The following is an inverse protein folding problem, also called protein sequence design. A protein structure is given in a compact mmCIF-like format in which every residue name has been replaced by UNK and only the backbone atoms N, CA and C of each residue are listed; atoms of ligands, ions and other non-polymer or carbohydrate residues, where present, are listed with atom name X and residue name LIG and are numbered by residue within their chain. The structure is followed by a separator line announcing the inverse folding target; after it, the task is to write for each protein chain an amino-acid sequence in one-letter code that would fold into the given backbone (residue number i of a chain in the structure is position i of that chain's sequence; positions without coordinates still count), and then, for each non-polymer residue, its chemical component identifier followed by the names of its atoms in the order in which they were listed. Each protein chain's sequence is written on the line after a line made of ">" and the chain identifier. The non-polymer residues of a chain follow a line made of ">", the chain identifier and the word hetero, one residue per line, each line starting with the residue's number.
data_IF_405394613754
#
_entry.id   IF_405394613754
#
_cell.length_a   1.000
_cell.length_b   1.000
_cell.length_c   1.000
_cell.angle_alpha   90.00
_cell.angle_beta   90.00
_cell.angle_gamma   90.00
#
_symmetry.space_group_name_H-M   'P 1'
#
loop_
_entity.id
_entity.type
_entity.pdbx_description
1 polymer ?
#
# COMPACT_ATOMS: atom_id res chain seq x y z
N UNK A 1 -36.92 33.53 -52.92
CA UNK A 1 -37.90 33.88 -53.31
C UNK A 1 -38.58 32.50 -52.42
N UNK A 2 -39.99 33.43 -51.59
CA UNK A 2 -40.36 32.80 -50.88
C UNK A 2 -41.65 31.41 -51.42
N UNK A 3 -42.10 30.47 -51.34
CA UNK A 3 -42.61 30.28 -49.92
C UNK A 3 -42.75 28.38 -49.44
N UNK A 4 -42.89 28.72 -47.94
CA UNK A 4 -43.88 28.43 -47.22
C UNK A 4 -45.20 27.12 -47.27
N UNK A 5 -45.47 27.26 -46.30
CA UNK A 5 -46.83 26.32 -45.50
C UNK A 5 -46.90 24.79 -45.69
N UNK A 6 -47.66 24.07 -44.49
CA UNK A 6 -48.30 23.99 -43.71
C UNK A 6 -49.24 22.67 -44.66
N UNK A 7 -49.78 21.84 -43.89
CA UNK A 7 -50.57 21.75 -42.75
C UNK A 7 -51.10 20.28 -42.71
N UNK A 8 -51.38 20.25 -41.60
CA UNK A 8 -52.57 18.65 -40.70
C UNK A 8 -53.32 17.75 -41.41
N UNK A 9 -53.19 16.67 -41.09
CA UNK A 9 -54.43 16.56 -39.91
C UNK A 9 -55.93 15.78 -39.76
N UNK A 10 -56.50 15.20 -39.40
CA UNK A 10 -57.69 14.20 -39.17
C UNK A 10 -57.90 13.08 -39.01
N UNK A 11 -57.90 13.36 -37.42
CA UNK A 11 -58.91 12.60 -36.89
C UNK A 11 -59.82 11.34 -37.07
N UNK A 12 -60.08 10.20 -35.73
CA UNK A 12 -60.78 10.72 -34.71
C UNK A 12 -61.02 10.03 -33.49
N UNK A 13 -61.52 10.49 -32.89
CA UNK A 13 -61.82 10.44 -31.02
C UNK A 13 -62.28 9.46 -30.26
N UNK A 14 -61.91 8.70 -29.11
CA UNK A 14 -63.45 9.03 -28.36
C UNK A 14 -62.91 8.60 -27.05
N UNK A 15 -62.50 9.36 -26.16
CA UNK A 15 -63.10 9.35 -24.73
C UNK A 15 -63.17 8.33 -23.57
N UNK A 16 -62.48 8.37 -22.77
CA UNK A 16 -62.50 8.39 -21.21
C UNK A 16 -61.64 9.07 -20.34
N UNK A 17 -62.00 10.64 -19.81
CA UNK A 17 -61.42 11.00 -18.76
C UNK A 17 -61.77 10.29 -16.96
N UNK A 18 -60.54 10.98 -16.54
CA UNK A 18 -60.36 11.80 -14.73
C UNK A 18 -59.23 11.87 -14.32
N UNK A 19 -59.02 12.90 -14.37
CA UNK A 19 -57.74 14.06 -13.90
C UNK A 19 -58.90 15.04 -12.57
N UNK A 20 -58.27 15.32 -11.61
CA UNK A 20 -58.46 16.32 -10.74
C UNK A 20 -57.46 16.66 -9.94
N UNK A 21 -56.65 17.77 -9.88
CA UNK A 21 -55.46 18.13 -9.06
C UNK A 21 -56.37 18.95 -7.72
N UNK A 22 -55.63 19.26 -6.91
CA UNK A 22 -55.56 20.23 -6.07
C UNK A 22 -55.81 20.44 -4.50
N UNK A 23 -55.11 20.63 -3.45
CA UNK A 23 -55.30 21.56 -2.42
C UNK A 23 -54.28 20.92 -0.97
N UNK A 24 -53.19 21.45 -1.31
CA UNK A 24 -52.80 21.62 -0.05
C UNK A 24 -53.41 21.98 1.11
N UNK A 25 -53.52 21.42 2.27
CA UNK A 25 -54.02 22.19 3.92
C UNK A 25 -53.59 21.70 5.13
N UNK A 26 -52.82 22.39 5.45
CA UNK A 26 -52.16 22.41 7.08
C UNK A 26 -53.24 21.98 8.19
N UNK A 27 -52.88 21.48 9.00
CA UNK A 27 -53.60 20.85 10.20
C UNK A 27 -52.93 20.71 11.25
N UNK A 28 -52.66 22.13 12.27
CA UNK A 28 -52.97 22.06 13.47
C UNK A 28 -53.95 21.68 14.36
N UNK A 29 -53.32 21.20 15.37
CA UNK A 29 -54.05 20.76 16.89
C UNK A 29 -53.75 20.87 17.87
N UNK A 30 -54.52 22.55 18.02
CA UNK A 30 -54.30 23.28 19.79
C UNK A 30 -55.74 23.21 20.55
N UNK A 31 -55.66 22.48 21.59
CA UNK A 31 -56.64 22.50 22.50
C UNK A 31 -56.27 23.61 23.98
N UNK A 32 -56.24 24.71 24.43
CA UNK A 32 -56.83 25.57 25.73
C UNK A 32 -55.75 25.83 26.84
N UNK A 33 -54.88 26.59 26.35
CA UNK A 33 -54.99 27.51 27.65
C UNK A 33 -55.15 27.42 29.52
N UNK A 34 -55.15 28.17 30.36
CA UNK A 34 -54.84 29.27 30.07
C UNK A 34 -54.19 30.29 31.38
N UNK A 35 -53.50 31.68 30.65
CA UNK A 35 -52.55 32.38 30.98
C UNK A 35 -52.95 33.13 32.83
N UNK A 36 -51.55 33.08 33.03
CA UNK A 36 -51.75 33.75 34.52
C UNK A 36 -50.53 34.39 34.90
N UNK A 37 -50.49 36.07 35.47
CA UNK A 37 -49.00 36.98 34.87
C UNK A 37 -48.15 36.95 36.62
N UNK A 38 -47.20 37.17 35.91
CA UNK A 38 -46.02 38.53 36.98
C UNK A 38 -45.70 37.48 38.23
N UNK A 39 -44.59 37.65 38.63
CA UNK A 39 -43.29 38.21 39.73
C UNK A 39 -42.30 37.18 39.54
N UNK A 40 -41.01 37.67 40.00
CA UNK A 40 -39.61 37.13 40.38
C UNK A 40 -39.88 37.24 42.02
N UNK A 41 -38.95 37.18 42.69
CA UNK A 41 -38.19 35.82 42.75
C UNK A 41 -38.39 34.68 44.20
N UNK A 42 -37.75 33.89 44.28
CA UNK A 42 -36.77 33.10 45.55
C UNK A 42 -36.26 31.99 45.32
N UNK A 43 -35.24 31.54 46.31
CA UNK A 43 -34.37 30.44 46.16
C UNK A 43 -34.70 29.26 46.39
N UNK A 44 -34.66 28.05 45.90
CA UNK A 44 -34.20 26.60 46.68
C UNK A 44 -33.80 26.12 46.17
N UNK A 45 -32.66 25.61 46.28
CA UNK A 45 -31.38 24.93 46.42
C UNK A 45 -31.61 23.32 45.89
N UNK A 46 -30.16 22.75 45.47
CA UNK A 46 -30.43 21.67 45.35
C UNK A 46 -30.96 20.57 44.12
N UNK A 47 -30.24 20.14 43.23
CA UNK A 47 -30.37 18.77 42.43
C UNK A 47 -29.44 19.12 41.18
N UNK A 48 -27.74 19.69 41.68
CA UNK A 48 -26.75 19.99 40.57
C UNK A 48 -25.43 18.75 41.36
N UNK A 49 -25.87 17.32 41.00
CA UNK A 49 -25.18 16.22 41.66
C UNK A 49 -25.30 15.06 40.30
N UNK A 50 -25.08 15.55 39.53
CA UNK A 50 -25.10 14.35 38.27
C UNK A 50 -23.80 14.30 37.65
N UNK A 51 -23.12 15.95 37.44
CA UNK A 51 -22.13 15.90 36.12
C UNK A 51 -20.78 16.21 36.94
N UNK A 52 -20.50 15.85 37.64
CA UNK A 52 -19.25 15.82 38.12
C UNK A 52 -18.21 14.84 37.74
N UNK A 53 -18.14 14.32 36.64
CA UNK A 53 -17.18 13.05 36.20
C UNK A 53 -15.96 13.62 36.64
N UNK A 54 -15.02 13.81 37.23
CA UNK A 54 -13.63 13.81 37.56
C UNK A 54 -12.87 14.23 36.33
N UNK A 55 -12.83 14.74 35.87
CA UNK A 55 -11.56 15.15 34.72
C UNK A 55 -10.38 14.44 35.40
N UNK A 56 -10.02 12.77 35.71
CA UNK A 56 -8.79 12.40 35.90
C UNK A 56 -7.93 12.09 35.17
N UNK A 57 -6.68 12.19 34.92
CA UNK A 57 -5.74 12.15 33.85
C UNK A 57 -5.87 10.96 33.74
N UNK A 58 -5.39 11.13 32.14
CA UNK A 58 -5.24 9.74 31.81
C UNK A 58 -4.12 9.68 31.32
N UNK A 59 -3.29 8.47 31.38
CA UNK A 59 -2.17 8.22 31.14
C UNK A 59 -1.87 8.34 29.68
N UNK A 60 -0.63 8.89 28.85
CA UNK A 60 -0.77 8.94 27.31
C UNK A 60 -0.61 7.23 26.96
N UNK A 61 -0.98 6.63 25.78
CA UNK A 61 -0.79 5.63 25.00
C UNK A 61 0.22 5.94 24.24
N UNK A 62 1.00 5.08 24.00
CA UNK A 62 2.51 5.16 22.48
C UNK A 62 1.58 3.97 21.66
N UNK A 63 2.18 4.49 20.38
CA UNK A 63 1.62 4.03 19.25
C UNK A 63 2.73 4.00 18.39
N UNK A 64 3.36 2.85 17.32
CA UNK A 64 4.48 2.80 16.78
C UNK A 64 3.42 3.17 15.10
N UNK A 65 4.28 4.52 14.63
CA UNK A 65 3.59 5.07 13.02
C UNK A 65 5.23 4.34 12.25
N UNK A 66 4.78 4.26 10.81
CA UNK A 66 5.82 4.11 9.96
C UNK A 66 5.70 5.12 8.62
N UNK A 67 6.87 5.90 8.17
CA UNK A 67 7.06 7.60 7.15
C UNK A 67 6.58 6.79 6.12
N UNK A 68 5.28 6.39 5.29
CA UNK A 68 4.76 5.57 4.05
C UNK A 68 5.65 6.27 2.64
N UNK A 69 5.48 7.48 3.04
CA UNK A 69 5.87 8.55 2.03
C UNK A 69 7.22 9.91 2.61
N UNK A 70 8.28 9.56 2.64
CA UNK A 70 8.92 10.27 2.94
C UNK A 70 9.05 12.43 2.61
N UNK A 71 8.78 11.93 0.90
CA UNK A 71 8.54 13.29 0.51
C UNK A 71 7.30 14.08 1.19
N UNK A 72 6.30 13.87 1.36
CA UNK A 72 5.26 13.89 1.51
C UNK A 72 4.96 13.84 3.48
N UNK A 73 5.93 13.59 4.11
CA UNK A 73 6.04 13.34 5.23
C UNK A 73 4.60 12.08 5.46
N UNK A 74 4.26 11.50 5.23
CA UNK A 74 2.95 10.48 5.30
C UNK A 74 2.79 9.23 6.38
N UNK A 75 2.57 9.44 7.69
CA UNK A 75 2.98 8.53 8.60
C UNK A 75 1.55 7.62 8.56
N UNK A 76 1.67 6.31 8.93
CA UNK A 76 0.77 6.27 8.80
C UNK A 76 0.79 4.58 10.15
N UNK A 77 -0.11 4.33 10.94
CA UNK A 77 -0.02 3.69 12.11
C UNK A 77 0.19 1.90 11.97
N UNK A 78 0.95 1.30 12.91
CA UNK A 78 1.04 0.13 12.56
C UNK A 78 -0.57 -0.59 13.18
N UNK A 79 -0.50 -1.64 12.47
CA UNK A 79 -1.67 -2.39 13.72
C UNK A 79 -1.30 -2.51 14.72
N UNK A 80 -2.41 -2.80 15.62
CA UNK A 80 -2.35 -2.80 17.28
C UNK A 80 -1.35 -4.31 17.73
N UNK A 81 -1.71 -5.58 17.12
CA UNK A 81 -0.50 -6.64 16.87
C UNK A 81 0.80 -6.12 16.66
N UNK A 82 0.81 -5.30 15.69
CA UNK A 82 2.39 -5.40 15.34
C UNK A 82 3.04 -4.11 16.33
N UNK A 83 2.26 -3.18 16.65
CA UNK A 83 2.29 -1.77 17.54
C UNK A 83 2.90 -2.49 19.18
N UNK A 84 2.09 -3.00 19.10
CA UNK A 84 2.60 -4.18 20.87
C UNK A 84 4.17 -4.93 20.79
N UNK A 85 3.73 -5.45 19.35
CA UNK A 85 4.86 -6.74 19.39
C UNK A 85 6.35 -5.33 19.18
N UNK A 86 6.36 -4.84 18.76
CA UNK A 86 7.56 -3.56 18.45
C UNK A 86 7.70 -2.96 20.11
N UNK A 87 6.48 -2.32 20.90
CA UNK A 87 6.72 -2.16 21.95
C UNK A 87 7.16 -2.81 22.93
N UNK A 88 6.89 -4.08 22.77
CA UNK A 88 7.00 -4.90 23.88
C UNK A 88 8.82 -5.13 23.92
N UNK A 89 9.42 -5.19 22.16
CA UNK A 89 10.87 -5.39 22.24
C UNK A 89 11.37 -3.98 22.73
N UNK A 90 11.10 -2.94 22.06
CA UNK A 90 11.37 -1.62 22.71
C UNK A 90 11.72 -1.41 24.12
N UNK A 91 10.92 -1.98 24.87
CA UNK A 91 10.77 -2.01 26.71
C UNK A 91 12.00 -3.14 26.87
N UNK A 92 11.94 -4.20 26.10
CA UNK A 92 13.24 -5.56 26.32
C UNK A 92 14.15 -4.82 25.63
N UNK A 93 14.61 -4.05 24.86
CA UNK A 93 15.83 -3.74 24.53
C UNK A 93 17.00 -2.95 24.96
N UNK A 94 16.50 -2.50 26.37
CA UNK A 94 17.60 -2.05 27.70
C UNK A 94 18.91 -3.64 27.62
N UNK A 95 18.20 -4.91 26.66
CA UNK A 95 19.60 -5.65 27.53
C UNK A 95 19.42 -6.36 25.70
N UNK A 96 20.61 -6.47 24.89
CA UNK A 96 20.89 -7.35 24.35
C UNK A 96 20.32 -7.13 22.76
N UNK A 97 20.63 -7.21 21.63
CA UNK A 97 20.92 -7.45 20.16
C UNK A 97 19.69 -6.57 19.51
N UNK A 98 20.28 -6.58 18.33
CA UNK A 98 19.77 -6.15 17.20
C UNK A 98 17.91 -6.59 17.35
N UNK A 99 17.32 -5.86 17.50
CA UNK A 99 15.80 -6.54 17.65
C UNK A 99 15.16 -5.96 16.30
N UNK A 100 15.13 -7.15 15.39
CA UNK A 100 14.07 -7.13 14.40
C UNK A 100 12.91 -7.68 14.25
N UNK A 101 11.99 -6.68 14.56
CA UNK A 101 10.40 -7.08 14.35
C UNK A 101 9.72 -7.64 13.18
N UNK A 102 9.51 -8.88 12.72
CA UNK A 102 8.25 -9.07 11.61
C UNK A 102 6.84 -8.65 11.62
N UNK A 103 6.77 -7.75 10.75
CA UNK A 103 5.50 -6.53 10.96
C UNK A 103 5.09 -7.04 9.54
N UNK A 104 3.31 -6.83 9.97
CA UNK A 104 2.36 -6.98 8.49
C UNK A 104 2.62 -8.42 8.08
N UNK A 105 2.35 -9.11 8.97
CA UNK A 105 2.64 -10.56 8.42
C UNK A 105 3.68 -11.23 7.82
N UNK A 106 4.64 -10.87 8.39
CA UNK A 106 6.39 -11.20 8.00
C UNK A 106 6.55 -10.47 6.83
N UNK A 107 5.94 -9.44 5.72
CA UNK A 107 6.22 -9.01 5.18
C UNK A 107 7.84 -7.88 4.86
N UNK A 108 7.16 -6.88 5.93
CA UNK A 108 8.40 -6.19 6.65
C UNK A 108 8.92 -6.96 7.88
N UNK A 109 10.17 -5.93 7.75
CA UNK A 109 10.95 -6.21 9.15
C UNK A 109 11.42 -4.43 9.63
N UNK A 110 11.27 -4.13 10.89
CA UNK A 110 11.57 -3.32 11.58
C UNK A 110 12.70 -3.66 12.43
N UNK A 111 13.84 -2.88 12.23
CA UNK A 111 15.03 -2.62 12.96
C UNK A 111 15.34 -1.53 13.79
N UNK A 112 14.50 -2.12 14.96
CA UNK A 112 14.54 -1.07 16.22
C UNK A 112 15.35 0.05 16.45
N UNK A 113 16.55 -0.76 16.46
CA UNK A 113 17.83 1.00 16.75
C UNK A 113 18.13 1.58 15.96
N UNK A 114 17.78 1.24 14.64
CA UNK A 114 17.96 2.48 13.20
C UNK A 114 16.80 2.78 13.34
N UNK A 115 15.76 2.65 13.66
CA UNK A 115 14.51 3.31 13.25
C UNK A 115 13.75 3.12 12.00
N UNK A 116 14.36 2.07 11.36
CA UNK A 116 13.71 2.03 10.05
C UNK A 116 13.18 0.17 10.04
N UNK A 117 12.35 0.48 8.54
CA UNK A 117 11.38 -0.63 8.45
C UNK A 117 11.97 -1.01 7.11
N UNK A 118 12.26 -1.94 6.67
CA UNK A 118 12.58 -2.79 5.13
C UNK A 118 11.30 -3.74 4.62
N UNK A 119 11.65 -3.73 3.30
CA UNK A 119 10.67 -4.55 2.63
C UNK A 119 11.23 -5.89 2.78
N UNK A 120 10.87 -7.62 2.84
CA UNK A 120 11.29 -8.81 2.84
C UNK A 120 11.56 -9.50 1.63
N UNK A 121 10.21 -9.76 1.35
CA UNK A 121 10.41 -10.04 -0.34
C UNK A 121 10.31 -9.41 -1.77
N UNK A 122 10.25 -7.91 -1.56
CA UNK A 122 10.65 -7.24 -2.78
C UNK A 122 11.57 -6.05 -2.04
N UNK A 123 12.33 -5.42 -3.15
CA UNK A 123 13.20 -4.23 -3.28
C UNK A 123 12.16 -3.05 -3.10
N UNK A 124 12.44 -2.61 -1.64
CA UNK A 124 11.81 -0.94 -2.15
C UNK A 124 12.74 -0.16 -1.43
N UNK A 125 12.57 0.83 -1.02
CA UNK A 125 13.01 2.09 0.00
C UNK A 125 13.27 1.80 1.01
N UNK A 126 13.63 1.97 2.65
CA UNK A 126 13.41 2.10 3.72
C UNK A 126 12.51 3.04 4.09
N UNK A 127 11.77 2.08 5.01
CA UNK A 127 11.10 3.83 5.47
C UNK A 127 11.47 3.81 6.91
N UNK A 128 11.44 5.40 7.19
CA UNK A 128 11.16 5.15 8.93
C UNK A 128 10.11 4.82 9.83
N UNK A 129 10.54 4.72 11.18
CA UNK A 129 9.89 4.56 12.13
C UNK A 129 9.89 5.14 13.39
N UNK A 130 8.76 5.04 14.18
CA UNK A 130 8.54 6.31 15.25
C UNK A 130 7.74 5.56 15.83
N UNK A 131 7.96 5.71 17.45
CA UNK A 131 7.10 5.96 18.66
C UNK A 131 6.39 7.01 18.99
N UNK A 132 5.30 7.33 18.56
CA UNK A 132 4.32 8.44 18.95
C UNK A 132 3.41 8.60 19.54
N UNK A 133 3.34 9.75 20.23
CA UNK A 133 2.22 10.03 21.56
C UNK A 133 1.82 11.34 21.16
N UNK A 134 2.06 12.58 20.26
CA UNK A 134 2.04 13.57 20.27
C UNK A 134 1.90 14.02 18.85
N UNK A 135 1.09 14.62 18.07
CA UNK A 135 0.92 14.83 16.62
C UNK A 135 1.14 16.74 16.41
N UNK A 136 1.57 17.04 15.20
CA UNK A 136 1.10 17.95 14.50
C UNK A 136 0.08 17.98 13.89
N UNK A 137 -0.76 19.18 14.11
CA UNK A 137 -1.93 18.74 12.47
C UNK A 137 -1.32 20.01 11.14
N UNK A 138 -1.53 19.27 10.55
CA UNK A 138 -0.89 19.93 9.33
C UNK A 138 -2.32 20.98 8.60
N UNK A 139 -1.67 22.47 8.39
CA UNK A 139 -2.97 23.53 7.72
C UNK A 139 -3.79 23.48 6.99
N UNK A 140 -3.55 21.87 6.08
CA UNK A 140 -4.57 21.62 5.43
C UNK A 140 -5.61 20.26 5.81
N UNK A 141 -5.10 20.09 7.20
CA UNK A 141 -6.13 19.45 7.76
C UNK A 141 -6.32 17.99 8.11
N UNK A 142 -5.61 17.58 6.89
CA UNK A 142 -5.71 15.79 6.56
C UNK A 142 -4.69 15.55 6.95
N UNK A 143 -3.42 15.80 7.83
CA UNK A 143 -2.20 15.06 7.51
C UNK A 143 -1.58 15.11 9.42
N UNK A 144 -1.25 14.33 9.96
CA UNK A 144 -0.81 14.53 10.96
C UNK A 144 1.06 14.19 11.07
N UNK A 145 1.68 14.85 12.01
CA UNK A 145 3.31 14.64 11.58
C UNK A 145 3.55 15.00 13.09
N UNK A 146 4.04 13.18 13.31
CA UNK A 146 4.73 13.23 14.67
C UNK A 146 5.76 13.48 15.13
N UNK A 147 5.69 14.44 16.39
CA UNK A 147 6.83 14.97 17.24
C UNK A 147 7.67 13.75 17.25
N UNK A 148 9.18 13.84 17.10
CA UNK A 148 10.03 13.17 17.94
C UNK A 148 9.93 12.54 19.29
N UNK A 149 10.70 11.02 19.27
CA UNK A 149 10.60 10.86 20.98
C UNK A 149 10.80 11.80 21.94
N UNK A 150 11.63 12.61 21.77
CA UNK A 150 12.50 13.19 23.08
C UNK A 150 11.31 14.68 23.17
N UNK A 151 11.22 15.28 21.96
CA UNK A 151 9.96 16.43 22.34
C UNK A 151 8.43 16.00 22.90
N UNK A 152 8.21 14.93 21.99
CA UNK A 152 7.02 14.05 22.60
C UNK A 152 6.72 13.74 24.40
N UNK A 153 7.80 13.42 24.49
CA UNK A 153 7.84 13.08 26.12
C UNK A 153 8.14 14.42 27.21
N UNK A 154 8.92 15.38 26.31
CA UNK A 154 8.60 16.88 27.21
C UNK A 154 7.61 17.16 27.18
N UNK A 155 6.48 16.91 25.91
CA UNK A 155 5.45 17.53 26.06
C UNK A 155 4.39 16.68 26.81
N UNK A 156 4.47 15.62 27.08
CA UNK A 156 3.79 14.66 27.37
C UNK A 156 4.00 15.46 29.63
N UNK A 157 5.02 15.31 29.96
CA UNK A 157 5.44 15.66 31.07
C UNK A 157 4.84 16.93 31.58
N UNK A 158 5.20 18.32 30.76
CA UNK A 158 4.48 19.20 31.03
C UNK A 158 3.00 19.16 30.74
N UNK A 159 2.53 18.43 30.08
CA UNK A 159 1.18 18.72 30.13
C UNK A 159 0.35 17.93 31.36
N UNK A 160 0.89 16.82 31.76
CA UNK A 160 0.47 16.25 32.75
C UNK A 160 0.71 17.62 34.15
N UNK A 161 1.84 17.81 34.26
CA UNK A 161 2.24 19.09 35.28
C UNK A 161 1.21 20.27 35.15
N UNK A 162 0.63 20.46 33.86
CA UNK A 162 -0.59 21.59 33.92
C UNK A 162 -1.66 20.86 34.46
N UNK A 163 -1.56 20.02 34.26
CA UNK A 163 -3.19 19.13 34.30
C UNK A 163 -3.24 18.80 36.26
N UNK A 164 -2.12 18.58 36.54
CA UNK A 164 -1.89 18.40 38.28
C UNK A 164 -2.00 19.61 38.47
N UNK A 165 -1.27 20.51 38.60
CA UNK A 165 -1.34 21.46 39.03
C UNK A 165 -2.36 22.74 38.57
N UNK A 166 -3.64 22.61 37.65
CA UNK A 166 -4.67 23.48 36.73
C UNK A 166 -4.05 24.55 36.31
N UNK A 167 -2.91 24.64 36.20
CA UNK A 167 -2.38 25.91 34.92
C UNK A 167 -2.03 25.63 33.81
N UNK A 168 -2.80 26.17 33.61
CA UNK A 168 -3.08 26.25 32.09
C UNK A 168 -1.80 27.39 31.21
N UNK A 169 -2.02 27.80 29.77
CA UNK A 169 -1.39 28.95 29.58
C UNK A 169 -0.22 28.82 29.09
N UNK A 170 0.70 27.04 30.12
CA UNK A 170 2.35 26.99 29.83
C UNK A 170 2.90 26.98 28.65
N UNK A 171 4.03 27.59 28.08
CA UNK A 171 4.58 27.38 26.91
C UNK A 171 5.76 26.46 27.05
N UNK A 172 6.09 25.58 26.43
CA UNK A 172 6.90 24.39 25.90
C UNK A 172 7.97 25.17 24.94
N UNK A 173 9.23 25.02 24.54
CA UNK A 173 10.05 25.66 23.91
C UNK A 173 10.27 23.99 23.39
N UNK A 174 10.21 23.78 21.76
CA UNK A 174 10.56 22.53 20.96
C UNK A 174 11.39 22.80 19.54
N UNK A 175 12.03 23.59 19.65
CA UNK A 175 12.95 24.09 18.91
C UNK A 175 13.45 25.54 18.92
N UNK A 176 14.06 26.20 17.91
CA UNK A 176 14.56 27.31 18.17
C UNK A 176 13.16 28.64 17.53
N UNK A 177 12.83 29.29 18.50
CA UNK A 177 11.47 29.96 18.03
C UNK A 177 10.38 29.43 17.71
N UNK A 178 10.52 28.05 18.58
CA UNK A 178 8.92 27.32 18.10
C UNK A 178 8.64 26.78 19.62
N UNK A 179 7.46 27.15 20.12
CA UNK A 179 6.99 26.59 21.39
C UNK A 179 5.81 26.08 21.08
N UNK A 180 4.99 25.33 21.81
CA UNK A 180 3.92 24.36 22.03
C UNK A 180 3.19 25.20 23.36
N UNK A 181 1.94 25.78 23.30
CA UNK A 181 0.89 26.13 24.42
C UNK A 181 -0.27 25.58 24.52
N UNK A 182 -0.24 24.96 25.77
CA UNK A 182 -1.35 24.29 26.57
C UNK A 182 -2.56 25.35 26.83
N UNK A 183 -3.93 25.99 25.96
CA UNK A 183 -4.40 26.61 26.56
C UNK A 183 -5.51 26.11 27.64
N UNK A 184 -5.92 24.76 27.17
CA UNK A 184 -6.56 23.74 27.80
C UNK A 184 -6.13 22.78 27.58
N UNK A 185 -6.93 21.46 27.93
CA UNK A 185 -6.92 19.55 28.17
C UNK A 185 -7.30 19.60 26.60
N UNK A 186 -8.10 20.38 25.77
CA UNK A 186 -7.94 19.56 24.22
C UNK A 186 -7.70 20.64 23.19
N UNK A 187 -6.98 22.31 23.83
CA UNK A 187 -6.88 23.13 22.98
C UNK A 187 -5.07 23.74 22.86
N UNK A 188 -4.48 22.78 22.50
CA UNK A 188 -2.83 22.78 22.36
C UNK A 188 -2.25 23.46 20.76
N UNK A 189 -1.71 24.40 21.31
CA UNK A 189 -1.19 25.00 19.65
C UNK A 189 0.61 25.28 19.65
N UNK A 190 1.00 24.75 18.64
CA UNK A 190 2.54 25.44 18.15
C UNK A 190 2.21 26.61 17.38
N UNK A 191 3.04 27.15 18.04
CA UNK A 191 3.46 29.03 17.77
C UNK A 191 4.75 28.42 17.13
N UNK A 192 5.29 28.53 15.60
CA UNK A 192 6.73 28.57 14.73
C UNK A 192 6.87 28.46 13.88
N UNK A 193 7.70 28.78 13.05
CA UNK A 193 8.05 28.59 12.02
C UNK A 193 8.34 26.63 11.63
N UNK A 194 7.30 25.48 11.94
CA UNK A 194 7.84 24.50 12.08
C UNK A 194 8.86 23.59 10.79
N UNK A 195 9.94 23.80 11.24
CA UNK A 195 10.57 23.04 10.35
C UNK A 195 10.12 21.94 9.87
N UNK A 196 9.61 20.88 10.12
CA UNK A 196 8.79 19.89 10.17
C UNK A 196 7.93 20.05 9.02
N UNK A 197 7.21 21.24 8.64
CA UNK A 197 6.44 21.86 7.90
C UNK A 197 7.04 21.96 6.43
N UNK A 198 8.40 22.13 6.66
CA UNK A 198 9.25 23.27 5.51
C UNK A 198 9.83 21.85 4.13
N UNK A 199 9.80 20.25 4.79
CA UNK A 199 10.51 19.37 4.25
C UNK A 199 9.71 19.10 2.84
N UNK A 200 8.54 19.83 2.56
CA UNK A 200 7.75 19.60 1.23
C UNK A 200 8.64 20.05 0.22
N UNK A 201 9.43 20.35 0.32
CA UNK A 201 9.88 20.63 -1.61
C UNK A 201 11.72 21.30 -1.24
N UNK A 202 12.94 20.64 -1.41
CA UNK A 202 14.25 20.86 -1.39
C UNK A 202 14.56 22.08 -2.53
N UNK A 203 13.94 22.16 -3.63
CA UNK A 203 13.53 23.40 -4.56
C UNK A 203 13.80 24.95 -4.19
N UNK A 204 12.61 24.65 -2.92
CA UNK A 204 12.19 26.03 -2.33
C UNK A 204 13.40 26.50 -1.54
N UNK A 205 14.50 25.74 -0.75
CA UNK A 205 15.47 26.11 -0.15
C UNK A 205 15.79 27.69 -0.23
N UNK A 206 16.67 27.79 -1.40
CA UNK A 206 17.71 28.78 -1.88
C UNK A 206 16.14 30.07 -1.89
N UNK A 207 14.97 30.05 -2.33
CA UNK A 207 14.13 31.29 -2.48
C UNK A 207 13.56 31.87 -1.31
N UNK A 208 13.64 31.24 -0.18
CA UNK A 208 12.94 31.23 1.18
C UNK A 208 14.02 31.42 2.45
N UNK A 209 14.80 31.14 2.19
CA UNK A 209 16.06 31.69 3.32
C UNK A 209 16.16 33.40 2.94
N UNK A 210 16.41 34.03 1.93
CA UNK A 210 16.15 35.67 1.85
C UNK A 210 14.61 36.26 2.57
N UNK A 211 13.94 35.18 2.89
CA UNK A 211 12.26 35.54 3.29
C UNK A 211 12.16 35.47 4.64
N UNK A 212 13.32 34.32 5.30
CA UNK A 212 13.30 34.11 6.67
C UNK A 212 13.41 35.36 7.59
N UNK A 213 14.08 36.40 7.06
CA UNK A 213 14.71 37.45 7.62
C UNK A 213 13.54 38.48 7.88
N UNK A 214 12.08 38.09 7.32
CA UNK A 214 11.02 38.70 8.29
C UNK A 214 10.10 37.69 9.34
N UNK A 215 10.65 38.34 10.47
CA UNK A 215 9.59 37.32 11.26
C UNK A 215 8.44 38.03 11.51
N UNK A 216 7.49 37.56 10.80
CA UNK A 216 6.18 38.66 10.82
C UNK A 216 5.03 37.22 10.25
N UNK A 217 4.95 35.90 10.57
CA UNK A 217 3.98 35.15 10.62
C UNK A 217 4.43 33.67 11.03
N UNK A 218 4.68 33.74 12.32
CA UNK A 218 4.34 32.66 12.94
C UNK A 218 3.31 31.32 12.85
N UNK A 219 3.39 30.56 12.27
CA UNK A 219 2.24 29.79 11.33
C UNK A 219 1.49 29.00 12.75
N UNK A 220 0.49 29.62 13.15
CA UNK A 220 -0.25 28.59 14.72
C UNK A 220 -0.50 27.23 13.63
N UNK A 221 -0.44 26.06 14.22
CA UNK A 221 -0.85 24.95 14.22
C UNK A 221 -1.22 24.03 15.03
N UNK A 222 -2.27 23.51 15.29
CA UNK A 222 -2.70 22.36 16.17
C UNK A 222 -1.89 21.41 16.56
N UNK A 223 -1.73 21.07 18.11
CA UNK A 223 -1.18 20.03 18.47
C UNK A 223 -2.26 18.85 18.89
N UNK A 224 -2.11 17.64 18.52
CA UNK A 224 -3.16 16.75 19.14
C UNK A 224 -2.35 15.85 19.88
N UNK A 225 -2.69 15.14 21.03
CA UNK A 225 -2.45 14.54 22.18
C UNK A 225 -3.07 13.19 21.67
N UNK A 226 -2.68 11.87 21.64
CA UNK A 226 -3.17 10.75 21.30
C UNK A 226 -3.17 9.93 19.86
N UNK A 227 -3.32 9.43 19.90
CA UNK A 227 -3.79 8.61 18.21
C UNK A 227 -5.27 8.32 17.85
N UNK A 228 -6.06 8.98 18.72
CA UNK A 228 -7.86 8.32 18.47
C UNK A 228 -8.32 9.07 17.50
N UNK A 229 -7.75 9.90 16.83
CA UNK A 229 -8.25 10.80 15.31
C UNK A 229 -7.53 9.23 14.37
N UNK A 230 -6.67 8.61 14.22
CA UNK A 230 -6.32 7.94 13.29
C UNK A 230 -7.11 6.51 13.32
N UNK A 231 -7.12 6.10 12.42
CA UNK A 231 -7.84 4.37 11.44
C UNK A 231 -6.66 3.70 12.16
N UNK A 232 -6.82 3.16 12.61
CA UNK A 232 -5.85 1.66 13.28
C UNK A 232 -6.31 0.70 12.59
N UNK A 233 -5.25 0.04 11.69
CA UNK A 233 -5.47 -1.26 10.58
C UNK A 233 -5.50 -2.22 11.33
N UNK A 234 -6.85 -3.29 11.08
CA UNK A 234 -7.28 -4.51 11.70
C UNK A 234 -6.02 -5.20 11.60
N UNK A 235 -5.96 -6.23 12.94
CA UNK A 235 -5.06 -7.24 12.68
C UNK A 235 -5.38 -8.40 12.04
N UNK A 236 -4.40 -8.82 11.06
CA UNK A 236 -4.30 -10.06 10.34
C UNK A 236 -4.30 -11.64 11.01
N UNK A 237 -5.04 -12.47 10.85
CA UNK A 237 -4.50 -13.52 11.36
C UNK A 237 -3.54 -13.96 10.94
N UNK A 238 -2.54 -14.48 12.00
CA UNK A 238 -1.32 -15.02 12.09
C UNK A 238 -1.10 -16.32 11.52
N UNK A 239 -2.62 -17.50 11.51
CA UNK A 239 -2.19 -18.53 10.38
C UNK A 239 -2.69 -18.25 9.12
N UNK A 240 -1.64 -18.86 7.88
CA UNK A 240 -2.04 -18.14 6.71
C UNK A 240 -1.96 -20.18 5.97
N UNK A 241 -3.25 -20.05 4.87
CA UNK A 241 -3.70 -21.41 4.79
C UNK A 241 -3.61 -21.22 3.39
N UNK A 242 -3.36 -20.47 2.59
CA UNK A 242 -3.01 -19.99 1.57
C UNK A 242 -1.79 -19.13 0.81
N UNK A 243 -0.27 -19.54 0.40
CA UNK A 243 0.63 -18.50 -0.14
C UNK A 243 0.22 -18.30 -2.21
N UNK A 244 -0.28 -17.19 -2.38
CA UNK A 244 -0.54 -16.95 -3.47
C UNK A 244 0.82 -16.11 -3.97
N UNK A 245 1.56 -16.38 -5.14
CA UNK A 245 2.47 -15.95 -5.69
C UNK A 245 1.78 -14.69 -6.57
N UNK A 246 1.78 -13.32 -6.83
CA UNK A 246 0.92 -12.49 -7.90
C UNK A 246 2.84 -12.10 -9.16
N UNK A 247 2.31 -12.84 -10.35
CA UNK A 247 3.43 -12.13 -11.64
C UNK A 247 2.80 -11.53 -12.37
N UNK A 248 3.15 -10.07 -12.40
CA UNK A 248 2.71 -9.02 -12.86
C UNK A 248 3.39 -9.03 -14.54
N UNK A 249 2.39 -8.64 -15.56
CA UNK A 249 2.53 -8.51 -16.87
C UNK A 249 3.29 -7.06 -17.45
N UNK A 250 3.42 -6.02 -17.45
CA UNK A 250 3.56 -4.77 -17.71
C UNK A 250 4.10 -3.92 -16.54
N UNK A 251 5.66 -3.79 -16.78
CA UNK A 251 6.20 -2.61 -16.41
C UNK A 251 6.57 -2.60 -15.06
N UNK A 252 7.09 -1.50 -14.54
CA UNK A 252 6.76 -1.66 -12.99
C UNK A 252 6.21 -0.86 -11.94
N UNK A 253 4.62 -1.31 -13.03
CA UNK A 253 3.30 -0.60 -12.67
C UNK A 253 2.43 -1.22 -13.13
N UNK A 254 1.55 -1.58 -12.23
CA UNK A 254 0.39 -2.62 -12.38
C UNK A 254 -0.77 -2.44 -12.84
N UNK A 255 -1.34 -1.40 -12.80
CA UNK A 255 -2.72 -0.61 -12.66
C UNK A 255 -2.59 0.91 -12.99
N UNK A 256 -3.49 0.89 -14.09
CA UNK A 256 -3.87 2.62 -14.26
C UNK A 256 -3.55 3.99 -13.86
N UNK A 257 -3.25 3.38 -12.30
CA UNK A 257 -2.60 4.35 -11.54
C UNK A 257 -1.22 4.66 -11.29
N UNK A 258 -0.53 3.80 -12.18
CA UNK A 258 1.07 3.91 -12.37
C UNK A 258 1.55 3.46 -10.88
N UNK A 259 0.76 2.55 -9.99
CA UNK A 259 1.14 1.52 -8.97
C UNK A 259 2.44 0.71 -9.30
N UNK A 260 3.49 0.26 -8.37
CA UNK A 260 3.91 -0.31 -8.43
C UNK A 260 3.25 -1.79 -7.32
N UNK A 261 3.34 -3.02 -7.94
CA UNK A 261 2.82 -4.33 -8.20
C UNK A 261 2.48 -4.28 -6.81
N UNK A 262 3.52 -4.15 -6.08
CA UNK A 262 3.54 -4.59 -3.82
C UNK A 262 1.77 -3.51 -2.91
N UNK A 263 2.60 -2.50 -4.22
CA UNK A 263 0.74 -1.23 -3.46
C UNK A 263 -0.32 -1.86 -3.90
N UNK A 264 -0.49 -2.75 -5.45
CA UNK A 264 -1.88 -3.34 -5.77
C UNK A 264 -2.05 -4.71 -5.06
N UNK A 265 -0.79 -5.53 -4.69
CA UNK A 265 -1.34 -6.39 -3.80
C UNK A 265 -2.00 -6.52 -2.76
N UNK A 266 -1.45 -5.14 -2.06
CA UNK A 266 -1.94 -5.07 -0.29
C UNK A 266 -3.35 -4.58 -1.01
N UNK A 267 -4.31 -4.19 -1.61
CA UNK A 267 -5.62 -3.90 -2.34
C UNK A 267 -6.04 -5.45 -2.10
N UNK A 268 -5.40 -6.49 -3.07
CA UNK A 268 -5.97 -7.66 -3.17
C UNK A 268 -5.42 -8.37 -1.32
N UNK A 269 -4.72 -8.08 -0.85
CA UNK A 269 -5.15 -8.80 0.70
C UNK A 269 -6.07 -8.10 1.84
N UNK A 270 -6.19 -6.77 1.37
CA UNK A 270 -7.22 -6.43 2.47
C UNK A 270 -8.57 -6.64 1.80
N UNK A 271 -9.15 -6.83 0.74
CA UNK A 271 -10.24 -7.01 -0.29
C UNK A 271 -10.24 -8.98 -0.10
N UNK A 272 -8.71 -10.05 -0.07
CA UNK A 272 -9.51 -11.09 0.59
C UNK A 272 -9.81 -11.50 1.96
N UNK A 273 -9.06 -10.54 2.73
CA UNK A 273 -9.51 -10.54 4.19
C UNK A 273 -10.99 -10.25 4.53
N UNK A 274 -11.24 -8.98 4.15
CA UNK A 274 -12.64 -8.47 3.98
C UNK A 274 -13.61 -9.46 3.81
N UNK A 275 -14.00 -9.92 2.42
CA UNK A 275 -14.14 -11.15 2.08
C UNK A 275 -14.42 -12.71 2.79
N UNK A 276 -13.07 -12.55 2.87
CA UNK A 276 -13.07 -13.64 4.07
C UNK A 276 -13.67 -13.50 5.30
N UNK A 277 -13.74 -12.40 5.84
CA UNK A 277 -14.16 -11.81 7.30
C UNK A 277 -15.94 -11.50 6.92
N UNK A 278 -16.25 -11.40 5.42
CA UNK A 278 -17.68 -10.89 5.54
C UNK A 278 -18.52 -12.53 5.22
N UNK A 279 -17.81 -13.25 4.47
CA UNK A 279 -18.63 -14.54 4.14
C UNK A 279 -18.03 -15.75 5.19
N UNK A 280 -17.30 -15.45 5.76
CA UNK A 280 -16.94 -17.36 6.97
C UNK A 280 -17.20 -16.76 7.99
N UNK A 281 -17.76 -15.81 8.82
CA UNK A 281 -17.27 -14.62 10.53
C UNK A 281 -17.17 -16.24 11.15
N UNK A 282 -18.32 -16.97 11.21
CA UNK A 282 -17.96 -18.30 12.00
C UNK A 282 -16.74 -19.04 12.00
N UNK A 283 -16.42 -19.16 11.27
CA UNK A 283 -14.48 -19.97 10.76
C UNK A 283 -13.99 -18.62 10.89
N UNK A 284 -14.21 -17.78 10.52
CA UNK A 284 -12.61 -16.73 11.47
C UNK A 284 -12.88 -16.35 13.21
N UNK A 285 -13.89 -16.72 13.39
CA UNK A 285 -14.11 -15.99 14.77
C UNK A 285 -13.55 -17.65 15.56
N UNK A 286 -13.66 -18.77 14.71
CA UNK A 286 -13.70 -19.76 15.70
C UNK A 286 -11.76 -20.18 15.09
N UNK A 287 -11.15 -19.23 14.54
CA UNK A 287 -9.85 -19.24 13.92
C UNK A 287 -9.56 -20.64 13.27
N UNK A 288 -10.37 -21.25 12.88
CA UNK A 288 -10.43 -22.30 11.63
C UNK A 288 -10.02 -22.26 10.40
N UNK A 289 -10.23 -20.80 9.89
CA UNK A 289 -9.70 -20.12 8.13
C UNK A 289 -8.48 -19.02 8.94
N UNK A 290 -7.57 -19.49 8.23
CA UNK A 290 -6.47 -18.30 8.20
C UNK A 290 -6.90 -16.87 7.13
N UNK A 291 -5.83 -16.66 7.05
CA UNK A 291 -5.74 -15.35 5.83
C UNK A 291 -4.74 -16.31 4.66
N UNK A 292 -4.77 -15.58 3.84
CA UNK A 292 -4.46 -15.55 1.80
C UNK A 292 -3.33 -14.79 1.96
N UNK A 293 -1.84 -15.34 2.55
CA UNK A 293 -1.00 -14.36 1.82
C UNK A 293 -0.66 -14.73 0.57
N UNK A 294 0.13 -12.66 -0.10
CA UNK A 294 -0.24 -12.85 -1.65
C UNK A 294 1.11 -11.91 -1.57
N UNK A 295 2.04 -12.49 -2.34
CA UNK A 295 3.49 -12.30 -2.71
C UNK A 295 3.68 -11.74 -4.42
N UNK A 296 3.66 -10.17 -4.36
CA UNK A 296 4.43 -9.91 -5.52
C UNK A 296 5.43 -10.19 -6.17
N UNK A 297 5.88 -11.30 -7.11
CA UNK A 297 6.76 -11.28 -8.26
C UNK A 297 7.04 -10.12 -8.78
N UNK A 298 8.15 -9.60 -8.56
CA UNK A 298 8.94 -8.47 -9.64
C UNK A 298 9.63 -8.61 -10.22
N UNK A 299 9.73 -8.61 -11.88
CA UNK A 299 10.75 -9.32 -12.72
C UNK A 299 10.98 -7.88 -13.46
N UNK A 300 10.67 -7.24 -13.84
CA UNK A 300 11.04 -6.01 -14.49
C UNK A 300 12.15 -5.13 -14.41
N UNK A 301 13.06 -4.75 -13.06
CA UNK A 301 14.35 -4.52 -13.02
C UNK A 301 15.35 -5.59 -13.33
N UNK A 302 14.81 -6.97 -13.63
CA UNK A 302 15.89 -7.94 -13.98
C UNK A 302 16.18 -7.39 -15.81
N UNK A 303 14.99 -6.61 -16.76
CA UNK A 303 15.12 -6.61 -17.83
C UNK A 303 15.77 -5.39 -17.98
N UNK A 304 15.42 -4.44 -17.29
CA UNK A 304 16.00 -2.78 -17.44
C UNK A 304 17.40 -2.51 -16.60
N UNK A 305 18.32 -2.97 -17.36
CA UNK A 305 19.39 -2.68 -17.19
C UNK A 305 19.99 -0.74 -18.17
N UNK A 306 20.68 -0.30 -17.28
CA UNK A 306 20.90 1.02 -17.35
C UNK A 306 21.48 1.27 -19.27
N UNK A 307 22.26 -0.12 -19.53
CA UNK A 307 22.71 -0.36 -20.64
C UNK A 307 21.43 -0.05 -21.86
N UNK A 308 20.55 -0.99 -21.47
CA UNK A 308 19.03 -1.39 -21.93
C UNK A 308 18.77 0.01 -22.51
N UNK A 309 18.20 0.65 -21.36
CA UNK A 309 17.16 1.84 -21.17
C UNK A 309 18.12 3.16 -21.78
N UNK A 310 19.14 3.00 -21.77
CA UNK A 310 20.34 4.04 -22.48
C UNK A 310 19.82 3.81 -24.06
N UNK A 311 19.95 2.82 -24.41
CA UNK A 311 19.94 2.44 -25.96
C UNK A 311 18.03 2.55 -26.34
N UNK A 312 17.65 2.47 -25.54
CA UNK A 312 15.94 2.62 -25.79
C UNK A 312 15.82 4.21 -25.76
N UNK A 313 16.21 4.80 -24.99
CA UNK A 313 16.49 6.42 -24.74
C UNK A 313 16.88 6.82 -26.39
N UNK A 314 18.27 6.31 -26.73
CA UNK A 314 18.26 6.71 -27.58
C UNK A 314 18.37 6.99 -29.14
N UNK A 315 17.19 5.19 -29.33
CA UNK A 315 16.31 5.21 -30.01
C UNK A 315 14.58 5.96 -30.25
N UNK A 316 14.66 6.54 -29.34
CA UNK A 316 13.15 6.37 -29.57
C UNK A 316 13.13 8.06 -29.63
N UNK A 317 11.97 8.39 -30.24
CA UNK A 317 11.76 10.12 -30.84
C UNK A 317 11.73 11.01 -29.33
N UNK A 318 12.59 11.87 -29.42
CA UNK A 318 12.18 12.64 -28.19
C UNK A 318 10.97 13.37 -28.60
N UNK A 319 10.18 13.96 -29.23
CA UNK A 319 8.70 14.58 -29.47
C UNK A 319 7.75 14.50 -28.60
N UNK A 320 7.73 13.06 -27.81
CA UNK A 320 6.71 12.80 -27.83
C UNK A 320 6.58 12.13 -25.83
N UNK A 321 7.58 12.44 -24.78
CA UNK A 321 7.67 12.02 -23.52
C UNK A 321 7.24 10.95 -22.48
N UNK A 322 5.60 11.27 -23.06
CA UNK A 322 4.24 10.52 -22.35
C UNK A 322 4.49 9.23 -22.74
N UNK A 323 3.57 9.23 -24.28
CA UNK A 323 4.19 7.83 -25.02
C UNK A 323 5.92 6.95 -24.81
N UNK A 324 6.81 7.60 -25.17
CA UNK A 324 7.94 7.26 -24.94
C UNK A 324 7.87 6.48 -23.66
N UNK A 325 7.70 7.01 -22.47
CA UNK A 325 7.80 6.37 -21.32
C UNK A 325 7.21 5.17 -21.55
N UNK A 326 5.45 5.34 -21.71
CA UNK A 326 4.87 4.32 -22.17
C UNK A 326 5.26 3.14 -22.63
N UNK A 327 5.71 3.43 -23.86
CA UNK A 327 6.23 2.65 -24.97
C UNK A 327 7.67 1.67 -24.16
N UNK A 328 8.39 2.64 -23.59
CA UNK A 328 9.75 1.69 -22.86
C UNK A 328 9.54 0.73 -21.82
N UNK A 329 8.09 1.50 -20.88
CA UNK A 329 7.84 0.72 -19.68
C UNK A 329 6.93 -0.46 -19.93
N UNK A 330 6.22 -0.54 -21.17
CA UNK A 330 5.18 -1.38 -21.88
C UNK A 330 5.29 -1.95 -22.44
N UNK A 331 5.22 -1.80 -23.77
CA UNK A 331 5.06 -2.42 -25.47
C UNK A 331 6.74 -3.26 -25.21
N UNK A 332 7.55 -2.49 -24.40
CA UNK A 332 8.91 -3.35 -25.05
C UNK A 332 9.19 -5.02 -24.21
N UNK A 333 8.28 -4.75 -23.22
CA UNK A 333 8.36 -5.95 -22.39
C UNK A 333 7.64 -7.49 -23.10
N UNK A 334 6.71 -7.17 -23.82
CA UNK A 334 6.14 -7.96 -24.90
C UNK A 334 7.20 -8.59 -25.73
N UNK A 335 7.92 -7.25 -26.21
CA UNK A 335 8.66 -7.66 -27.41
C UNK A 335 9.74 -8.41 -26.89
N UNK A 336 10.67 -8.14 -26.01
CA UNK A 336 11.45 -8.77 -24.94
C UNK A 336 11.00 -10.51 -25.07
N UNK A 337 9.94 -10.33 -24.15
CA UNK A 337 9.45 -12.32 -23.91
C UNK A 337 8.74 -12.41 -25.57
N UNK A 338 8.53 -11.90 -26.14
CA UNK A 338 8.93 -12.78 -27.78
C UNK A 338 9.99 -12.72 -28.55
N UNK A 339 11.31 -11.91 -27.96
CA UNK A 339 12.51 -12.31 -28.44
C UNK A 339 13.52 -13.36 -27.85
N UNK A 340 13.57 -14.32 -28.22
CA UNK A 340 14.46 -15.70 -27.48
C UNK A 340 15.64 -15.34 -26.63
N UNK A 341 16.24 -14.32 -26.56
CA UNK A 341 17.43 -14.00 -25.93
C UNK A 341 17.14 -13.48 -24.71
N UNK A 342 15.85 -12.17 -24.50
CA UNK A 342 15.58 -11.87 -23.24
C UNK A 342 14.23 -12.91 -23.07
N UNK A 343 13.92 -13.21 -23.46
CA UNK A 343 12.32 -14.22 -22.84
C UNK A 343 13.37 -15.11 -21.77
N UNK A 344 14.73 -15.79 -22.19
CA UNK A 344 15.69 -16.44 -21.19
C UNK A 344 15.28 -15.87 -19.71
N UNK A 345 15.87 -14.77 -19.92
CA UNK A 345 16.11 -13.63 -18.80
C UNK A 345 15.36 -13.21 -18.26
N UNK A 346 13.31 -13.40 -18.56
CA UNK A 346 12.50 -13.11 -17.88
C UNK A 346 11.96 -14.71 -17.32
N UNK A 347 11.98 -15.38 -18.19
CA UNK A 347 11.92 -16.93 -17.49
C UNK A 347 12.62 -17.29 -15.71
N UNK A 348 13.97 -16.68 -16.19
CA UNK A 348 14.46 -17.34 -14.82
C UNK A 348 14.74 -16.11 -14.02
N UNK A 349 14.57 -14.78 -14.23
CA UNK A 349 13.91 -13.88 -13.16
C UNK A 349 12.82 -14.22 -12.29
N UNK A 350 11.20 -14.87 -13.16
CA UNK A 350 10.54 -15.13 -12.94
C UNK A 350 10.56 -16.22 -11.69
N UNK A 351 10.98 -17.50 -12.68
CA UNK A 351 11.17 -18.36 -11.48
C UNK A 351 11.73 -18.39 -10.61
N UNK A 352 13.42 -17.88 -10.69
CA UNK A 352 14.59 -17.61 -9.62
C UNK A 352 13.46 -17.01 -8.60
N UNK A 353 13.08 -15.95 -8.64
CA UNK A 353 12.18 -14.93 -7.70
C UNK A 353 11.27 -15.86 -6.78
N UNK A 354 10.38 -16.02 -7.54
CA UNK A 354 9.52 -17.10 -6.80
C UNK A 354 9.98 -18.26 -6.18
N UNK A 355 11.04 -18.89 -6.56
CA UNK A 355 12.03 -19.58 -5.80
C UNK A 355 12.67 -19.26 -4.67
N UNK A 356 13.11 -18.04 -4.29
CA UNK A 356 13.88 -17.18 -3.66
C UNK A 356 12.30 -16.63 -2.22
N UNK A 357 11.53 -16.17 -2.48
CA UNK A 357 10.40 -15.62 -2.16
C UNK A 357 9.90 -17.08 -0.98
N UNK A 358 9.81 -18.08 -2.23
CA UNK A 358 8.99 -19.29 -1.52
C UNK A 358 10.29 -19.72 -0.17
N UNK A 359 11.23 -19.52 -0.52
CA UNK A 359 12.70 -20.74 0.24
C UNK A 359 12.68 -19.30 1.76
N UNK A 360 12.35 -18.18 1.13
CA UNK A 360 12.31 -16.80 2.49
C UNK A 360 11.23 -16.92 3.46
N UNK A 361 10.21 -17.14 2.74
CA UNK A 361 8.57 -17.55 3.35
C UNK A 361 8.85 -18.66 4.26
N UNK A 362 9.19 -19.89 3.72
CA UNK A 362 9.18 -20.75 5.08
C UNK A 362 10.37 -20.72 5.82
N UNK A 363 11.45 -20.27 5.93
CA UNK A 363 12.31 -20.00 6.67
C UNK A 363 11.52 -19.50 7.99
N UNK A 364 10.98 -18.00 7.23
CA UNK A 364 10.08 -17.47 8.27
C UNK A 364 8.72 -17.99 9.03
N UNK A 365 8.00 -18.62 8.32
CA UNK A 365 6.92 -19.68 8.63
C UNK A 365 7.22 -21.18 8.28
N UNK A 366 8.35 -21.80 9.46
CA UNK A 366 8.44 -22.82 9.56
C UNK A 366 7.37 -23.86 9.72
N UNK A 367 6.40 -23.37 10.17
CA UNK A 367 5.09 -24.37 10.18
C UNK A 367 3.82 -23.97 8.80
N UNK A 368 4.15 -23.42 8.43
CA UNK A 368 3.53 -23.77 7.18
C UNK A 368 3.10 -24.65 6.83
N UNK A 369 2.18 -25.32 6.31
CA UNK A 369 1.44 -26.35 5.66
C UNK A 369 0.36 -26.13 4.63
N UNK A 370 0.10 -24.93 3.82
CA UNK A 370 -1.00 -24.48 3.44
C UNK A 370 -0.74 -24.61 2.02
N UNK A 371 -1.92 -24.13 0.84
CA UNK A 371 -1.90 -24.11 -0.44
C UNK A 371 -0.85 -23.20 -0.73
N UNK A 372 -0.07 -23.76 -1.98
CA UNK A 372 0.75 -23.00 -3.30
C UNK A 372 -0.01 -22.38 -4.10
N UNK A 373 -0.42 -21.55 -4.83
CA UNK A 373 -1.01 -21.15 -5.79
C UNK A 373 -0.27 -19.86 -6.75
N UNK A 374 -0.58 -19.64 -8.18
CA UNK A 374 0.51 -18.45 -8.80
C UNK A 374 -0.79 -17.78 -9.82
N UNK A 375 -0.90 -16.69 -9.63
CA UNK A 375 -2.05 -15.58 -10.55
C UNK A 375 -0.66 -14.41 -11.17
N UNK A 376 -0.89 -14.89 -12.19
CA UNK A 376 -0.52 -14.49 -13.41
C UNK A 376 -1.66 -12.99 -13.95
N UNK A 377 -1.01 -11.89 -14.04
CA UNK A 377 -1.86 -10.59 -14.87
C UNK A 377 -1.44 -10.56 -16.10
N UNK A 378 -1.89 -10.47 -17.23
CA UNK A 378 -1.69 -10.18 -18.65
C UNK A 378 -0.62 -11.28 -19.22
N UNK A 379 0.57 -10.61 -19.48
CA UNK A 379 1.75 -11.14 -19.64
C UNK A 379 2.18 -11.77 -18.65
N UNK A 380 2.18 -11.89 -17.67
CA UNK A 380 2.45 -12.00 -16.38
C UNK A 380 1.99 -14.21 -16.42
N UNK A 381 0.71 -14.15 -16.98
CA UNK A 381 -0.73 -14.97 -17.13
C UNK A 381 0.58 -16.61 -18.45
N UNK A 382 0.91 -15.49 -19.50
CA UNK A 382 1.93 -16.22 -20.48
C UNK A 382 3.28 -16.79 -19.85
N UNK A 383 3.82 -15.66 -18.99
CA UNK A 383 5.31 -16.56 -18.43
C UNK A 383 4.68 -17.60 -17.22
N UNK A 384 4.07 -17.30 -16.41
CA UNK A 384 3.54 -18.42 -15.53
C UNK A 384 2.89 -19.53 -16.20
N UNK A 385 2.09 -19.36 -17.43
CA UNK A 385 1.42 -20.78 -17.46
C UNK A 385 2.75 -21.24 -18.94
N UNK A 386 3.39 -20.73 -19.09
CA UNK A 386 5.10 -21.33 -20.00
C UNK A 386 5.89 -22.07 -18.88
N UNK A 387 5.87 -21.42 -17.99
CA UNK A 387 7.01 -21.93 -16.90
C UNK A 387 5.79 -23.05 -16.11
N UNK A 388 4.65 -23.34 -16.03
CA UNK A 388 4.26 -24.50 -15.36
C UNK A 388 4.35 -25.24 -16.47
N UNK A 389 4.07 -25.63 -18.21
CA UNK A 389 4.13 -26.25 -18.61
C UNK A 389 5.24 -27.20 -18.99
N UNK A 390 6.41 -26.95 -18.24
CA UNK A 390 7.82 -27.27 -18.48
C UNK A 390 8.34 -27.24 -16.95
N UNK A 391 7.22 -27.81 -16.12
CA UNK A 391 7.62 -28.52 -15.01
C UNK A 391 7.76 -29.58 -15.34
N UNK A 392 9.14 -30.33 -14.43
CA UNK A 392 9.04 -31.96 -14.16
C UNK A 392 8.55 -32.23 -13.13
N UNK A 393 7.56 -33.42 -13.55
CA UNK A 393 6.88 -34.44 -12.73
C UNK A 393 7.84 -34.62 -11.26
N UNK A 394 7.27 -34.47 -10.10
CA UNK A 394 8.08 -34.51 -9.14
C UNK A 394 8.68 -35.90 -9.17
N UNK A 395 9.79 -36.51 -9.55
CA UNK A 395 10.75 -37.41 -9.29
C UNK A 395 10.70 -38.18 -7.98
N UNK A 396 9.82 -39.65 -7.89
CA UNK A 396 10.05 -40.27 -6.73
C UNK A 396 11.15 -40.75 -6.22
N UNK A 397 11.65 -39.97 -5.61
CA UNK A 397 12.42 -40.40 -4.59
C UNK A 397 13.52 -41.66 -5.15
N UNK A 398 15.27 -41.02 -5.77
CA UNK A 398 16.21 -42.29 -5.18
C UNK A 398 17.04 -41.20 -4.47
N UNK A 399 17.04 -42.55 -3.50
CA UNK A 399 18.21 -42.21 -2.08
C UNK A 399 19.83 -42.89 -3.23
N UNK A 400 20.63 -41.67 -2.92
CA UNK A 400 21.86 -42.13 -3.02
C UNK A 400 22.64 -43.19 -3.46
N UNK A 401 23.07 -42.94 -4.92
CA UNK A 401 24.63 -43.50 -5.15
C UNK A 401 25.90 -42.47 -6.11
N UNK A 402 26.60 -42.39 -5.66
CA UNK A 402 27.90 -41.49 -6.63
C UNK A 402 27.56 -42.36 -7.91
N UNK A 403 28.16 -41.30 -9.10
CA UNK A 403 29.27 -41.50 -9.61
C UNK A 403 29.08 -42.19 -11.42
N UNK A 404 28.16 -41.83 -11.95
CA UNK A 404 28.66 -41.85 -13.45
C UNK A 404 28.63 -40.30 -14.34
N UNK A 405 29.02 -39.72 -14.39
CA UNK A 405 29.13 -38.50 -15.05
C UNK A 405 29.48 -39.20 -16.85
N UNK A 406 27.72 -39.24 -17.22
CA UNK A 406 27.75 -39.48 -19.17
C UNK A 406 28.28 -38.15 -19.54
N UNK A 407 29.10 -38.72 -19.90
CA UNK A 407 29.84 -37.26 -21.14
C UNK A 407 29.29 -37.26 -22.58
N UNK A 408 28.25 -36.74 -22.42
CA UNK A 408 27.79 -36.40 -23.92
C UNK A 408 28.62 -35.33 -24.44
N UNK A 409 28.99 -35.51 -25.88
CA UNK A 409 30.01 -34.69 -26.56
C UNK A 409 29.26 -33.51 -27.40
N UNK A 410 29.64 -32.11 -26.75
CA UNK A 410 29.00 -31.22 -27.23
C UNK A 410 29.67 -31.11 -28.27
N UNK A 411 29.33 -31.15 -29.59
CA UNK A 411 29.21 -30.54 -31.18
C UNK A 411 29.20 -29.13 -31.13
N UNK A 412 30.51 -28.39 -30.97
CA UNK A 412 30.21 -27.10 -31.10
C UNK A 412 30.70 -26.56 -32.69
N UNK A 413 29.76 -26.89 -32.94
CA UNK A 413 29.69 -25.98 -34.59
C UNK A 413 30.01 -24.88 -34.77
N UNK A 414 31.36 -24.47 -35.79
CA UNK A 414 32.04 -23.06 -35.34
C UNK A 414 31.12 -22.03 -36.59
N UNK A 415 30.10 -21.67 -36.39
CA UNK A 415 29.83 -20.60 -36.96
C UNK A 415 30.16 -18.71 -37.10
N UNK A 416 30.57 -18.56 -37.67
CA UNK A 416 31.26 -16.52 -38.05
C UNK A 416 31.28 -15.98 -36.68
N UNK A 417 32.02 -15.21 -36.16
CA UNK A 417 32.42 -14.09 -35.18
C UNK A 417 31.02 -13.18 -35.52
N UNK A 418 30.01 -13.14 -34.48
CA UNK A 418 29.08 -12.58 -34.60
C UNK A 418 27.62 -12.95 -33.41
N UNK A 419 27.34 -14.61 -33.70
CA UNK A 419 26.19 -15.33 -33.08
C UNK A 419 26.58 -16.50 -31.99
N UNK A 420 27.16 -15.77 -31.05
CA UNK A 420 27.83 -17.22 -30.28
C UNK A 420 27.10 -17.42 -28.98
N UNK A 421 25.65 -17.36 -28.76
CA UNK A 421 25.06 -17.03 -27.50
C UNK A 421 23.37 -17.40 -27.49
N UNK A 422 23.05 -18.54 -29.02
CA UNK A 422 22.15 -19.47 -29.45
C UNK A 422 22.45 -20.26 -29.46
N UNK A 423 21.85 -21.47 -28.01
CA UNK A 423 21.92 -23.13 -27.93
C UNK A 423 21.00 -23.53 -28.67
N UNK A 424 21.17 -23.71 -29.86
CA UNK A 424 20.19 -24.44 -30.85
C UNK A 424 19.51 -25.62 -30.45
N UNK A 425 18.24 -26.03 -30.53
CA UNK A 425 17.23 -26.84 -30.28
C UNK A 425 17.76 -28.09 -30.91
N UNK A 426 18.14 -29.12 -30.13
CA UNK A 426 17.77 -30.66 -30.77
C UNK A 426 16.98 -31.32 -32.12
N UNK A 427 15.87 -30.29 -31.93
CA UNK A 427 14.68 -30.44 -33.18
C UNK A 427 15.29 -29.95 -34.34
N UNK A 428 16.29 -28.94 -34.81
CA UNK A 428 16.90 -29.26 -35.89
C UNK A 428 16.04 -27.93 -37.11
N UNK A 429 14.99 -27.02 -36.04
CA UNK A 429 14.56 -25.89 -36.92
C UNK A 429 14.96 -24.85 -36.49
N UNK A 430 16.19 -25.09 -35.86
CA UNK A 430 16.76 -23.57 -35.60
C UNK A 430 16.03 -22.90 -34.64
N UNK A 431 15.16 -23.12 -33.87
CA UNK A 431 14.53 -22.46 -32.56
C UNK A 431 15.35 -22.34 -31.57
N UNK A 432 15.76 -21.38 -30.64
CA UNK A 432 16.24 -21.12 -30.01
C UNK A 432 15.41 -21.90 -28.48
N UNK A 433 16.63 -22.36 -28.20
CA UNK A 433 16.08 -23.60 -26.78
C UNK A 433 16.19 -22.65 -25.38
N UNK A 434 14.93 -22.73 -25.15
CA UNK A 434 14.57 -21.82 -23.40
C UNK A 434 14.69 -22.98 -22.58
N UNK A 435 15.88 -22.86 -21.44
CA UNK A 435 15.33 -23.44 -19.93
C UNK A 435 14.53 -22.89 -18.91
N UNK A 436 13.74 -23.36 -18.53
CA UNK A 436 12.67 -23.27 -17.81
C UNK A 436 13.27 -23.78 -16.18
N UNK A 437 13.29 -22.64 -15.30
CA UNK A 437 13.62 -23.00 -13.90
C UNK A 437 12.55 -23.98 -13.64
N UNK A 438 13.17 -24.97 -12.57
CA UNK A 438 11.98 -25.94 -11.50
C UNK A 438 11.58 -24.84 -10.53
N UNK A 439 10.32 -25.14 -9.70
CA UNK A 439 9.63 -24.52 -8.66
C UNK A 439 9.87 -25.41 -7.57
N UNK A 440 10.47 -25.18 -6.52
CA UNK A 440 10.93 -25.31 -5.62
C UNK A 440 9.74 -26.10 -4.24
N UNK A 441 8.17 -25.32 -5.34
CA UNK A 441 7.21 -25.43 -4.72
C UNK A 441 5.64 -26.51 -5.11
N UNK A 442 5.19 -27.85 -4.82
CA UNK A 442 4.05 -28.02 -5.48
C UNK A 442 2.53 -27.18 -5.63
N UNK A 443 2.31 -26.87 -6.86
CA UNK A 443 1.15 -25.98 -7.20
C UNK A 443 0.18 -26.45 -6.97
N UNK A 444 -0.88 -26.00 -6.69
CA UNK A 444 -2.02 -26.51 -6.14
C UNK A 444 -3.04 -25.56 -7.26
N UNK A 445 -3.35 -24.53 -7.54
CA UNK A 445 -3.99 -24.15 -8.23
C UNK A 445 -3.15 -22.66 -9.29
N UNK A 446 -3.82 -22.10 -10.46
CA UNK A 446 -3.04 -20.88 -11.62
C UNK A 446 -4.22 -20.21 -11.58
N UNK A 447 -4.39 -19.35 -11.60
CA UNK A 447 -5.11 -18.03 -12.03
C UNK A 447 -4.18 -17.15 -13.17
N UNK A 448 -5.07 -16.92 -14.24
CA UNK A 448 -4.93 -16.24 -15.63
C UNK A 448 -5.80 -14.92 -14.93
N UNK A 449 -5.26 -13.48 -14.97
CA UNK A 449 -6.29 -12.16 -15.23
C UNK A 449 -6.00 -11.44 -16.19
N UNK A 450 -7.01 -11.03 -17.07
CA UNK A 450 -7.36 -9.54 -17.98
C UNK A 450 -5.79 -10.09 -19.15
N UNK A 451 -6.34 -11.25 -19.60
CA UNK A 451 -5.23 -11.15 -21.04
C UNK A 451 -5.97 -10.76 -22.19
N UNK A 452 -5.39 -10.21 -23.06
CA UNK A 452 -5.97 -10.21 -24.11
C UNK A 452 -5.50 -11.30 -25.55
N UNK A 453 -5.14 -12.32 -24.40
CA UNK A 453 -4.51 -13.38 -25.34
C UNK A 453 -5.67 -13.63 -26.53
N UNK A 454 -6.46 -13.62 -26.51
CA UNK A 454 -7.41 -13.62 -28.03
C UNK A 454 -7.08 -12.35 -28.91
N UNK A 455 -6.52 -11.51 -28.83
CA UNK A 455 -6.54 -10.21 -29.96
C UNK A 455 -5.04 -10.40 -30.27
N UNK A 456 -4.24 -10.35 -29.47
CA UNK A 456 -2.73 -10.18 -29.87
C UNK A 456 -2.03 -11.22 -30.17
N UNK A 457 -2.60 -12.81 -30.12
CA UNK A 457 -2.02 -13.96 -31.40
C UNK A 457 -2.49 -13.71 -32.08
N UNK A 458 -3.65 -12.91 -32.57
CA UNK A 458 -4.57 -12.93 -33.87
C UNK A 458 -3.77 -12.32 -34.94
N UNK A 459 -3.58 -10.45 -33.94
CA UNK A 459 -2.79 -10.03 -34.67
C UNK A 459 -1.44 -10.57 -35.52
N UNK A 460 -0.36 -11.23 -34.45
CA UNK A 460 0.61 -11.65 -34.64
C UNK A 460 0.69 -12.89 -35.29
N UNK A 461 -0.22 -13.58 -35.54
CA UNK A 461 -0.53 -14.84 -36.62
C UNK A 461 -0.68 -14.09 -37.94
N UNK A 462 -1.33 -13.34 -38.28
CA UNK A 462 -1.90 -12.54 -39.18
C UNK A 462 -0.34 -11.81 -39.52
N UNK A 463 0.61 -11.30 -39.27
CA UNK A 463 1.57 -11.21 -39.76
C UNK A 463 2.88 -11.87 -40.14
N UNK A 464 2.76 -12.91 -40.30
CA UNK A 464 3.76 -13.74 -40.42
C UNK A 464 2.54 -14.72 -41.44
#
# INVERSE_FOLDING_TARGET
>A
MFTDNTEQSLTSNVISNQNYSTLTETSNMVLNKPFKTTSAPENISTSQSEDLLLYTYEPIKWHWFYCKNAIKNKWVPFSQKDSDAIEQAFILNDQCNESVIATDGSRFDVYLNQRIRKPVYWSDNTTNVRRCSWFLRNSNGSNFIPYDEVTATLLEEEYKTAWESNEWGRRVPVGNYEEVVFHSPTAIIHNGVSITLLNNNEETLNDQMDQAANISSLKQCIVKRGFEEFVIPSDEPSKVDHLLFIVHGIGSYCDLKMRPIYEVVDDFRSLALQLTQSHFKTSCQSKKIGRIEVLPVSWHLALHSEDIDCKLKRITLPSIPRLRNFSNDTILDVLFYTSPTFCQTIINAVGNEMNRMYSQYLLRNPKFNGHVSIGGHSLGSLISFDLLCNQQPPSPTKQTESSVASVVQEQKSKLSRGASYVTLGKAGTGQPYIAYPQLKFQLDYFFGFGSPIGKLFYILVLLN
#
